data_IF_415799362751
#
_entry.id   IF_415799362751
#
_cell.length_a   1.000
_cell.length_b   1.000
_cell.length_c   1.000
_cell.angle_alpha   90.00
_cell.angle_beta   90.00
_cell.angle_gamma   90.00
#
_symmetry.space_group_name_H-M   'P 1'
#
loop_
_entity.id
_entity.type
_entity.pdbx_description
1 polymer ?
#
# COMPACT_ATOMS: atom_id res chain seq x y z
N UNK A 1 -19.96 15.52 -7.54
CA UNK A 1 -20.68 16.03 -7.60
C UNK A 1 -21.38 16.18 -9.15
N UNK A 2 -20.85 15.65 -10.41
CA UNK A 2 -21.13 15.31 -11.65
C UNK A 2 -22.23 14.38 -12.13
N UNK A 3 -21.94 12.67 -11.40
CA UNK A 3 -22.68 12.00 -11.52
C UNK A 3 -24.24 11.64 -10.37
N UNK A 4 -24.15 12.74 -9.43
CA UNK A 4 -25.20 13.37 -9.14
C UNK A 4 -26.29 14.44 -9.46
N UNK A 5 -25.86 14.77 -10.66
CA UNK A 5 -26.67 15.73 -11.62
C UNK A 5 -26.62 15.40 -13.00
N UNK A 6 -26.10 14.46 -13.59
CA UNK A 6 -26.14 13.82 -14.49
C UNK A 6 -27.26 13.39 -15.90
N UNK A 7 -28.35 13.13 -14.46
CA UNK A 7 -29.64 13.15 -15.13
C UNK A 7 -30.22 14.14 -15.76
N UNK A 8 -30.07 15.59 -14.96
CA UNK A 8 -30.50 16.60 -15.39
C UNK A 8 -30.03 17.46 -16.29
N UNK A 9 -28.53 16.58 -17.03
CA UNK A 9 -28.05 17.47 -17.94
C UNK A 9 -28.33 16.72 -19.33
N UNK A 10 -27.82 17.31 -20.40
CA UNK A 10 -28.01 17.52 -21.59
C UNK A 10 -26.87 16.87 -22.28
N UNK A 11 -26.70 15.96 -23.18
CA UNK A 11 -25.41 15.03 -23.69
C UNK A 11 -24.57 16.09 -24.24
N UNK A 12 -24.82 17.13 -24.57
CA UNK A 12 -23.42 18.13 -25.20
C UNK A 12 -23.30 18.55 -23.65
N UNK A 13 -24.02 18.84 -22.63
CA UNK A 13 -23.52 19.24 -21.23
C UNK A 13 -22.70 18.19 -20.98
N UNK A 14 -23.24 17.36 -20.91
CA UNK A 14 -22.48 15.77 -20.11
C UNK A 14 -21.22 15.55 -20.30
N UNK A 15 -20.67 15.86 -22.34
CA UNK A 15 -19.82 15.91 -22.80
C UNK A 15 -18.78 16.74 -22.31
N UNK A 16 -18.74 18.21 -22.18
CA UNK A 16 -18.69 19.61 -22.17
C UNK A 16 -17.97 19.25 -20.63
N UNK A 17 -18.53 19.03 -19.21
CA UNK A 17 -18.40 18.58 -18.16
C UNK A 17 -17.26 17.53 -18.16
N UNK A 18 -17.75 16.44 -19.01
CA UNK A 18 -16.32 15.18 -18.85
C UNK A 18 -15.26 15.75 -19.38
N UNK A 19 -15.34 16.45 -20.38
CA UNK A 19 -13.82 17.28 -21.14
C UNK A 19 -13.15 17.98 -20.08
N UNK A 20 -14.06 19.05 -18.91
CA UNK A 20 -13.00 19.04 -18.07
C UNK A 20 -13.02 18.89 -16.92
N UNK A 21 -13.41 17.80 -16.59
CA UNK A 21 -13.05 16.69 -15.47
C UNK A 21 -11.88 16.06 -16.67
N UNK A 22 -11.41 15.62 -17.56
CA UNK A 22 -10.41 15.18 -18.05
C UNK A 22 -8.98 16.49 -17.67
N UNK A 23 -9.18 17.07 -18.16
CA UNK A 23 -8.19 18.71 -17.78
C UNK A 23 -7.74 18.22 -16.08
N UNK A 24 -8.59 18.01 -15.56
CA UNK A 24 -8.04 18.01 -13.91
C UNK A 24 -6.88 17.60 -13.73
N UNK A 25 -5.94 18.85 -13.19
CA UNK A 25 -4.50 18.11 -13.16
C UNK A 25 -4.46 17.78 -11.20
N UNK A 26 -3.58 16.64 -11.81
CA UNK A 26 -3.28 15.85 -10.06
C UNK A 26 -3.11 16.80 -8.78
N UNK A 27 -3.71 16.01 -7.69
CA UNK A 27 -3.84 17.54 -6.58
C UNK A 27 -2.42 18.08 -6.11
N UNK A 28 -1.60 17.40 -6.00
CA UNK A 28 -0.11 17.15 -5.61
C UNK A 28 0.99 16.89 -6.88
N UNK A 29 1.83 18.21 -6.60
CA UNK A 29 2.96 17.79 -7.13
C UNK A 29 4.18 16.88 -7.28
N UNK A 30 4.74 16.65 -7.98
CA UNK A 30 5.70 14.90 -7.79
C UNK A 30 6.95 15.05 -6.18
N UNK A 31 7.15 16.03 -6.56
CA UNK A 31 8.20 16.49 -4.76
C UNK A 31 7.05 15.77 -3.66
N UNK A 32 5.79 17.08 -3.58
CA UNK A 32 4.22 16.48 -2.58
C UNK A 32 4.31 15.03 -2.50
N UNK A 33 4.40 14.41 -3.68
CA UNK A 33 4.10 12.65 -3.55
C UNK A 33 5.26 12.16 -3.69
N UNK A 34 6.38 12.22 -3.63
CA UNK A 34 7.67 11.99 -3.11
C UNK A 34 7.88 11.59 -1.61
N UNK A 35 7.30 13.44 -1.42
CA UNK A 35 7.50 13.34 0.21
C UNK A 35 6.36 12.59 1.16
N UNK A 36 5.21 12.15 0.40
CA UNK A 36 3.95 11.36 0.94
C UNK A 36 4.31 9.67 0.76
N UNK A 37 5.12 9.44 -0.06
CA UNK A 37 5.88 8.12 -0.45
C UNK A 37 6.89 7.56 0.45
N UNK A 38 8.06 8.75 1.01
CA UNK A 38 8.50 8.53 1.81
C UNK A 38 7.99 8.45 3.57
N UNK A 39 7.22 9.16 3.55
CA UNK A 39 6.73 8.89 5.14
C UNK A 39 5.93 7.79 5.03
N UNK A 40 4.81 7.09 4.05
CA UNK A 40 4.33 6.03 3.59
C UNK A 40 5.52 4.77 4.16
N UNK A 41 6.58 4.83 3.29
CA UNK A 41 7.33 3.70 3.62
C UNK A 41 8.72 3.73 4.19
N UNK A 42 8.65 4.70 5.38
CA UNK A 42 9.71 4.95 6.25
C UNK A 42 8.62 4.36 7.54
N UNK A 43 7.14 4.82 7.78
CA UNK A 43 6.53 4.23 8.63
C UNK A 43 6.15 3.00 8.29
N UNK A 44 5.98 2.23 7.40
CA UNK A 44 5.54 1.10 6.57
C UNK A 44 6.90 -0.39 7.36
N UNK A 45 8.18 0.38 7.31
CA UNK A 45 9.37 -0.04 7.81
C UNK A 45 9.25 -0.38 8.90
N UNK A 46 8.81 0.60 10.41
CA UNK A 46 8.51 -0.01 11.36
C UNK A 46 7.35 -1.18 11.84
N UNK A 47 6.30 -0.96 11.02
CA UNK A 47 5.15 -2.04 11.48
C UNK A 47 5.72 -3.57 10.53
N UNK A 48 6.53 -3.49 9.89
CA UNK A 48 7.52 -4.61 9.44
C UNK A 48 8.67 -5.12 10.17
N UNK A 49 8.52 -4.40 11.49
CA UNK A 49 9.75 -4.75 12.69
C UNK A 49 11.19 -3.67 12.05
N UNK A 50 11.48 -3.24 10.70
CA UNK A 50 12.55 -2.35 10.74
C UNK A 50 12.91 -1.57 11.95
N UNK A 51 14.20 -1.09 12.14
CA UNK A 51 14.64 -0.36 13.10
C UNK A 51 14.82 1.33 13.06
N UNK A 52 15.05 2.16 13.21
CA UNK A 52 15.50 3.58 13.02
C UNK A 52 16.39 3.72 11.58
N UNK A 53 17.33 3.00 11.47
CA UNK A 53 18.33 3.19 10.48
C UNK A 53 17.60 2.63 9.22
N UNK A 54 16.80 1.51 9.22
CA UNK A 54 16.05 1.06 8.18
C UNK A 54 14.91 2.03 7.74
N UNK A 55 14.51 2.42 8.61
CA UNK A 55 13.50 3.50 8.31
C UNK A 55 13.59 4.44 7.59
N UNK A 56 14.69 5.39 8.38
CA UNK A 56 15.47 6.60 7.85
C UNK A 56 15.77 6.47 6.57
N UNK A 57 16.83 5.04 5.86
CA UNK A 57 16.96 4.57 4.43
C UNK A 57 15.96 4.59 3.83
N UNK A 58 14.93 3.87 3.98
CA UNK A 58 14.06 3.84 3.13
C UNK A 58 13.03 4.69 3.09
N UNK A 59 12.88 5.76 3.76
CA UNK A 59 12.58 7.14 4.11
C UNK A 59 12.63 8.30 2.51
N UNK A 60 13.62 7.97 2.66
CA UNK A 60 14.65 8.64 1.37
C UNK A 60 14.53 7.92 0.13
N UNK A 61 14.87 6.33 0.09
CA UNK A 61 15.06 5.86 -1.07
C UNK A 61 13.43 5.77 -1.54
N UNK A 62 12.72 5.73 -0.79
CA UNK A 62 10.91 5.66 -1.47
C UNK A 62 10.53 6.87 -1.73
N UNK A 63 10.95 8.31 -1.18
CA UNK A 63 10.62 9.75 -1.76
C UNK A 63 11.40 9.93 -2.84
N UNK A 64 13.05 9.26 -3.47
CA UNK A 64 13.58 9.46 -4.75
C UNK A 64 13.16 8.22 -5.49
N UNK A 65 12.12 7.20 -4.94
CA UNK A 65 11.54 6.13 -6.02
C UNK A 65 10.85 6.80 -6.98
N UNK A 66 9.72 7.23 -5.66
CA UNK A 66 8.57 7.57 -5.87
C UNK A 66 8.40 9.14 -6.67
N UNK A 67 9.13 9.96 -6.76
CA UNK A 67 9.80 11.06 -7.78
C UNK A 67 9.66 10.79 -8.78
N UNK A 68 10.91 10.18 -8.76
CA UNK A 68 11.55 9.27 -10.41
C UNK A 68 10.06 9.34 -11.08
N UNK A 69 8.99 7.54 -10.40
CA UNK A 69 7.95 7.39 -10.72
C UNK A 69 7.23 8.72 -11.37
N UNK A 70 6.49 9.70 -10.46
CA UNK A 70 6.01 10.89 -10.75
C UNK A 70 6.63 11.74 -11.88
N UNK A 71 7.92 11.91 -12.17
CA UNK A 71 8.47 12.26 -13.15
C UNK A 71 8.10 11.78 -15.07
N UNK A 72 8.44 10.36 -14.27
CA UNK A 72 8.12 9.33 -15.89
C UNK A 72 7.07 9.60 -16.16
N UNK A 73 5.66 9.55 -15.27
CA UNK A 73 4.61 9.71 -15.19
C UNK A 73 4.11 10.86 -16.10
N UNK A 74 4.61 12.53 -15.76
CA UNK A 74 4.62 12.92 -16.02
C UNK A 74 5.05 13.51 -17.91
N UNK A 75 5.83 12.62 -18.08
CA UNK A 75 6.63 12.87 -18.89
C UNK A 75 5.91 11.56 -20.17
N UNK A 76 4.95 11.37 -19.89
CA UNK A 76 3.92 9.93 -20.51
C UNK A 76 4.96 8.74 -21.09
N UNK A 77 5.88 8.22 -20.40
CA UNK A 77 6.49 6.91 -20.73
C UNK A 77 6.23 5.83 -19.84
N UNK A 78 6.12 4.72 -20.65
CA UNK A 78 5.51 3.80 -20.67
C UNK A 78 5.95 3.39 -18.94
N UNK A 79 4.78 2.42 -18.79
CA UNK A 79 4.19 2.18 -17.04
C UNK A 79 5.36 0.92 -16.65
N UNK A 80 6.13 0.14 -17.54
CA UNK A 80 6.82 -0.50 -17.24
C UNK A 80 8.68 0.42 -17.16
N UNK A 81 8.40 0.93 -17.97
CA UNK A 81 9.77 1.54 -17.67
C UNK A 81 9.85 3.07 -16.41
N UNK A 82 8.71 3.39 -16.28
CA UNK A 82 8.22 4.16 -14.70
C UNK A 82 8.57 3.38 -13.27
N UNK A 83 8.20 1.96 -13.54
CA UNK A 83 8.35 1.37 -12.55
C UNK A 83 9.79 0.42 -12.31
N UNK A 84 10.15 0.60 -13.19
CA UNK A 84 11.96 -0.38 -13.33
C UNK A 84 12.96 1.02 -12.86
N UNK A 85 12.70 1.95 -13.89
CA UNK A 85 13.51 3.04 -12.88
C UNK A 85 13.37 3.63 -11.37
N UNK A 86 11.72 3.87 -11.17
CA UNK A 86 11.53 4.12 -9.98
C UNK A 86 12.06 3.12 -8.71
N UNK A 87 11.95 1.74 -8.99
CA UNK A 87 12.26 0.51 -8.23
C UNK A 87 14.27 0.56 -8.17
N UNK A 88 14.57 0.93 -9.40
CA UNK A 88 15.88 0.99 -9.00
C UNK A 88 16.62 1.64 -8.18
N UNK A 89 15.52 3.18 -8.51
CA UNK A 89 15.99 4.22 -8.04
C UNK A 89 16.30 4.54 -6.59
N UNK A 90 15.01 3.60 -6.22
CA UNK A 90 14.96 3.32 -4.47
C UNK A 90 15.72 2.72 -4.19
N UNK A 91 16.56 1.30 -4.06
CA UNK A 91 17.00 0.31 -3.84
C UNK A 91 18.29 0.87 -3.92
N UNK A 92 18.60 1.67 -5.23
CA UNK A 92 20.52 2.31 -4.65
C UNK A 92 20.41 2.98 -3.72
N UNK A 93 19.40 4.66 -3.65
CA UNK A 93 19.09 5.42 -3.18
C UNK A 93 18.77 4.82 -1.19
N UNK A 94 18.48 3.70 -1.17
CA UNK A 94 18.51 2.60 0.17
C UNK A 94 19.84 2.62 0.53
N UNK A 95 21.18 1.76 -0.52
CA UNK A 95 22.10 0.96 -0.59
C UNK A 95 22.89 2.10 -0.42
N UNK A 96 22.71 3.42 -1.06
CA UNK A 96 23.88 4.09 -0.54
C UNK A 96 23.96 5.36 0.15
N UNK A 97 22.99 5.24 0.83
CA UNK A 97 22.47 5.87 2.32
C UNK A 97 22.90 4.94 3.33
N UNK A 98 22.27 3.76 3.50
CA UNK A 98 22.63 2.89 4.35
C UNK A 98 24.62 2.51 4.37
N UNK A 99 25.18 2.43 3.05
CA UNK A 99 26.50 2.50 3.66
C UNK A 99 27.22 3.82 4.09
N UNK A 100 26.76 4.98 3.49
CA UNK A 100 26.94 6.14 4.10
C UNK A 100 26.81 6.33 5.48
N UNK A 101 25.69 5.75 6.31
CA UNK A 101 25.00 5.67 7.37
C UNK A 101 26.54 4.91 8.34
N UNK A 102 26.71 3.05 7.62
CA UNK A 102 27.55 2.67 8.24
C UNK A 102 29.13 3.26 8.60
N UNK A 103 29.42 3.95 7.56
CA UNK A 103 31.21 4.85 7.80
C UNK A 103 30.76 5.90 8.87
N UNK A 104 29.51 6.66 8.67
CA UNK A 104 29.26 8.02 9.49
C UNK A 104 29.01 7.46 11.10
N UNK A 105 28.22 6.15 11.65
CA UNK A 105 27.59 5.78 12.72
C UNK A 105 28.38 4.75 13.39
N UNK A 106 29.50 3.75 12.27
CA UNK A 106 30.46 2.60 12.23
C UNK A 106 28.97 1.37 13.13
N UNK A 107 28.07 1.36 11.99
CA UNK A 107 26.97 0.33 12.20
C UNK A 107 27.85 -0.77 11.82
N UNK A 108 28.08 -1.95 13.00
CA UNK A 108 28.04 -3.36 12.58
C UNK A 108 27.51 -4.35 11.71
N UNK A 109 25.80 -4.26 12.07
CA UNK A 109 24.92 -4.95 12.02
C UNK A 109 24.18 -4.61 10.55
N UNK A 110 23.97 -6.07 10.35
CA UNK A 110 23.40 -6.01 8.93
C UNK A 110 22.14 -5.60 9.00
N UNK A 111 21.41 -4.09 8.16
CA UNK A 111 20.32 -3.72 7.98
C UNK A 111 19.75 -3.79 6.71
N UNK A 112 20.12 -5.15 5.88
CA UNK A 112 20.02 -4.87 4.72
C UNK A 112 17.85 -4.94 4.19
N UNK A 113 17.33 -5.69 4.92
CA UNK A 113 16.45 -6.08 4.48
C UNK A 113 14.98 -4.90 4.09
N UNK A 114 15.53 -3.85 4.56
CA UNK A 114 14.58 -2.37 4.11
C UNK A 114 14.93 -2.03 3.26
N UNK A 115 15.54 -2.04 2.16
CA UNK A 115 15.38 -1.65 0.92
C UNK A 115 14.12 -2.31 0.19
N UNK A 116 13.75 -3.44 0.48
CA UNK A 116 12.22 -4.30 0.33
C UNK A 116 11.18 -2.80 0.60
N UNK A 117 11.39 -2.42 1.97
CA UNK A 117 10.81 -1.38 2.06
C UNK A 117 10.78 -0.24 1.33
N UNK A 118 11.65 -0.04 0.87
CA UNK A 118 11.85 1.49 0.15
C UNK A 118 11.32 1.31 -1.01
N UNK A 119 10.73 0.07 -1.42
CA UNK A 119 9.93 0.24 -2.91
C UNK A 119 8.60 0.00 -2.65
N UNK A 120 8.39 -0.19 -1.60
CA UNK A 120 6.90 -0.79 -1.03
C UNK A 120 5.69 0.47 -1.64
N UNK A 121 6.26 1.38 -2.20
CA UNK A 121 5.26 2.22 -2.46
C UNK A 121 4.52 1.99 -4.19
N UNK A 122 5.85 1.12 -4.55
CA UNK A 122 5.25 0.51 -6.16
C UNK A 122 3.88 -0.54 -6.05
N UNK A 123 4.09 -1.35 -4.99
CA UNK A 123 3.05 -2.25 -4.62
C UNK A 123 1.44 -2.03 -5.04
N UNK A 124 0.75 -2.39 -5.92
CA UNK A 124 -0.51 -1.90 -5.83
C UNK A 124 -1.73 -2.31 -5.45
N UNK A 125 -1.29 -1.98 -4.27
CA UNK A 125 -2.52 -2.62 -2.87
C UNK A 125 -4.15 -2.02 -3.41
N UNK A 126 -4.17 -0.71 -3.79
CA UNK A 126 -5.54 -0.20 -4.58
C UNK A 126 -6.28 -0.56 -5.27
N UNK A 127 -5.41 -1.56 -6.48
CA UNK A 127 -6.05 -2.47 -7.83
C UNK A 127 -6.69 -4.17 -7.06
N UNK A 128 -5.37 -4.17 -6.31
CA UNK A 128 -5.69 -5.71 -5.19
C UNK A 128 -7.13 -5.65 -4.58
N UNK A 129 -7.08 -4.80 -3.79
CA UNK A 129 -8.76 -4.45 -2.99
C UNK A 129 -9.66 -4.16 -3.81
N UNK A 130 -9.66 -3.41 -4.77
CA UNK A 130 -10.71 -2.79 -5.95
C UNK A 130 -11.21 -3.97 -6.63
N UNK A 131 -9.92 -5.25 -7.10
CA UNK A 131 -10.58 -6.14 -8.06
C UNK A 131 -11.21 -7.44 -7.11
N UNK A 132 -10.67 -7.46 -5.79
CA UNK A 132 -11.32 -8.55 -5.06
C UNK A 132 -12.99 -8.05 -4.69
N UNK A 133 -13.46 -6.10 -4.44
CA UNK A 133 -14.50 -6.11 -4.42
C UNK A 133 -15.48 -6.05 -5.28
N UNK A 134 -15.00 -5.68 -6.82
CA UNK A 134 -15.31 -6.12 -8.44
C UNK A 134 -16.06 -7.67 -8.51
N UNK A 135 -15.06 -8.23 -8.29
CA UNK A 135 -15.26 -9.59 -8.15
C UNK A 135 -16.63 -10.39 -7.39
N UNK A 136 -16.35 -9.45 -6.42
CA UNK A 136 -17.35 -10.11 -5.38
C UNK A 136 -19.13 -9.33 -6.34
N UNK A 137 -19.18 -8.93 -6.73
CA UNK A 137 -20.04 -8.17 -7.10
C UNK A 137 -20.74 -8.90 -8.43
N UNK A 138 -19.97 -9.76 -8.77
CA UNK A 138 -19.87 -10.32 -10.38
C UNK A 138 -19.38 -9.39 -11.60
N UNK A 139 -18.90 -8.09 -11.10
CA UNK A 139 -18.02 -7.36 -11.90
C UNK A 139 -17.11 -8.44 -12.82
N UNK A 140 -16.93 -9.25 -13.31
CA UNK A 140 -16.04 -10.07 -13.95
C UNK A 140 -14.76 -9.53 -14.61
N UNK A 141 -15.73 -8.29 -15.47
CA UNK A 141 -14.63 -7.70 -16.50
C UNK A 141 -13.86 -7.20 -15.89
N UNK A 142 -14.23 -5.69 -15.07
CA UNK A 142 -13.50 -4.57 -13.94
C UNK A 142 -12.63 -5.53 -13.21
N UNK A 143 -13.38 -6.48 -12.61
CA UNK A 143 -12.00 -7.41 -11.80
C UNK A 143 -11.40 -7.46 -12.00
N UNK A 144 -11.07 -8.26 -13.30
CA UNK A 144 -10.35 -9.05 -13.92
C UNK A 144 -9.32 -8.21 -14.64
N UNK A 145 -9.32 -7.30 -15.13
CA UNK A 145 -8.79 -6.63 -15.54
C UNK A 145 -8.05 -5.59 -14.71
N UNK A 146 -8.33 -5.28 -13.28
CA UNK A 146 -7.14 -4.83 -12.06
C UNK A 146 -6.95 -5.88 -11.91
N UNK A 147 -7.19 -7.04 -11.86
CA UNK A 147 -6.33 -8.22 -11.25
C UNK A 147 -4.94 -7.95 -12.06
N UNK A 148 -5.51 -8.13 -13.54
CA UNK A 148 -4.40 -8.43 -14.16
C UNK A 148 -3.51 -7.20 -14.45
N UNK A 149 -4.09 -5.79 -14.45
CA UNK A 149 -2.81 -5.14 -14.14
C UNK A 149 -1.81 -4.68 -12.70
N UNK A 150 -2.46 -5.27 -11.83
CA UNK A 150 -2.13 -5.38 -10.44
C UNK A 150 -0.84 -6.44 -10.41
N UNK A 151 -0.94 -7.48 -11.20
CA UNK A 151 0.21 -8.76 -11.15
C UNK A 151 1.21 -8.31 -12.21
N UNK A 152 0.76 -7.46 -12.89
CA UNK A 152 1.51 -6.82 -14.22
C UNK A 152 2.86 -5.62 -13.45
N UNK A 153 2.10 -5.06 -12.24
CA UNK A 153 2.99 -4.38 -11.74
C UNK A 153 4.21 -4.50 -10.83
N UNK A 154 3.56 -6.03 -9.94
CA UNK A 154 4.18 -6.78 -8.79
C UNK A 154 5.19 -7.32 -9.77
N UNK A 155 4.89 -8.05 -10.85
CA UNK A 155 5.97 -8.75 -11.41
C UNK A 155 6.92 -7.81 -11.81
N UNK A 156 6.89 -7.07 -12.92
CA UNK A 156 8.05 -6.48 -13.02
C UNK A 156 8.75 -5.75 -11.78
N UNK A 157 7.72 -4.72 -10.64
CA UNK A 157 8.65 -4.41 -9.34
C UNK A 157 9.54 -5.35 -8.58
N UNK A 158 8.88 -6.32 -8.53
CA UNK A 158 9.46 -7.27 -7.77
C UNK A 158 10.65 -8.28 -8.43
N UNK A 159 10.43 -8.43 -9.86
CA UNK A 159 11.79 -9.06 -10.86
C UNK A 159 12.37 -7.84 -10.68
N UNK A 160 12.64 -6.62 -11.09
CA UNK A 160 13.40 -5.02 -11.14
C UNK A 160 14.21 -5.33 -9.16
N UNK A 161 13.44 -5.07 -8.36
CA UNK A 161 13.85 -5.45 -7.04
C UNK A 161 15.21 -6.92 -6.83
N UNK A 162 14.37 -7.52 -7.24
CA UNK A 162 15.09 -8.53 -7.54
C UNK A 162 16.73 -8.57 -7.89
N UNK A 163 16.85 -8.55 -9.20
CA UNK A 163 18.13 -7.83 -9.58
C UNK A 163 19.08 -7.00 -8.98
N UNK A 164 17.91 -6.03 -8.56
CA UNK A 164 18.91 -4.59 -7.96
C UNK A 164 19.56 -5.53 -6.57
N UNK A 165 19.05 -6.45 -6.14
CA UNK A 165 19.75 -7.10 -4.50
C UNK A 165 20.74 -8.02 -5.55
N UNK A 166 20.88 -8.68 -6.45
CA UNK A 166 21.53 -9.26 -6.77
C UNK A 166 22.90 -8.46 -7.27
N UNK A 167 22.38 -7.27 -7.73
CA UNK A 167 23.47 -6.19 -8.03
C UNK A 167 24.27 -5.78 -6.73
N UNK A 168 24.00 -5.36 -6.11
CA UNK A 168 23.90 -4.64 -4.58
C UNK A 168 24.39 -5.65 -3.54
N UNK A 169 23.91 -6.93 -3.60
CA UNK A 169 24.40 -8.29 -2.65
C UNK A 169 23.80 -7.83 -1.44
N UNK A 170 22.22 -7.74 -1.70
CA UNK A 170 21.44 -7.02 -0.70
C UNK A 170 20.66 -8.93 -0.30
N UNK A 171 20.48 -9.44 1.13
CA UNK A 171 19.56 -10.35 1.40
C UNK A 171 18.26 -9.64 1.96
N UNK A 172 17.46 -10.46 1.75
CA UNK A 172 16.07 -10.18 2.47
C UNK A 172 16.05 -10.88 4.10
N UNK A 173 16.56 -10.81 4.51
CA UNK A 173 16.87 -11.14 5.83
C UNK A 173 15.80 -10.60 7.21
N UNK A 174 15.57 -11.35 7.96
CA UNK A 174 14.19 -10.86 9.14
C UNK A 174 14.74 -9.62 9.50
N UNK A 175 14.14 -8.47 9.90
CA UNK A 175 14.53 -7.79 10.90
C UNK A 175 14.99 -7.72 12.13
N UNK A 176 15.81 -7.15 12.78
CA UNK A 176 16.48 -7.11 13.93
C UNK A 176 15.42 -6.87 15.21
N UNK A 177 15.00 -7.83 16.38
CA UNK A 177 13.90 -7.57 17.36
C UNK A 177 14.25 -5.97 17.69
N UNK A 178 12.93 -5.57 17.76
CA UNK A 178 13.37 -4.25 18.88
C UNK A 178 12.58 -4.35 19.81
N UNK A 179 13.41 -3.99 20.84
CA UNK A 179 13.68 -4.19 22.62
C UNK A 179 12.44 -3.58 23.12
N UNK A 180 11.17 -2.98 22.42
CA UNK A 180 10.43 -1.95 22.95
C UNK A 180 9.52 -2.62 23.90
N UNK A 181 8.94 -1.99 25.01
CA UNK A 181 7.52 -2.22 25.82
C UNK A 181 6.22 -2.82 24.65
N UNK A 182 4.97 -3.63 25.06
CA UNK A 182 3.92 -3.45 24.52
C UNK A 182 3.31 -2.54 24.41
N UNK A 183 3.16 -1.00 25.57
CA UNK A 183 2.66 -0.01 25.49
C UNK A 183 3.35 1.45 24.20
N UNK A 184 4.42 1.00 24.10
CA UNK A 184 5.62 1.76 22.87
C UNK A 184 5.09 1.35 21.37
N UNK A 185 5.17 -0.23 21.84
CA UNK A 185 4.33 -0.95 20.10
C UNK A 185 3.15 -0.26 19.80
N UNK A 186 2.05 -0.34 20.83
CA UNK A 186 0.80 -0.01 20.49
C UNK A 186 1.06 1.50 20.04
N UNK A 187 1.55 1.97 20.86
CA UNK A 187 1.72 3.72 20.22
C UNK A 187 2.45 4.11 18.78
N UNK A 188 3.90 3.37 18.62
CA UNK A 188 3.84 3.42 17.79
C UNK A 188 3.55 3.04 16.34
N UNK A 189 3.03 1.88 16.50
CA UNK A 189 2.14 1.21 15.77
C UNK A 189 0.92 2.34 15.40
N UNK A 190 0.55 2.75 16.31
CA UNK A 190 -0.50 3.48 15.89
C UNK A 190 0.01 4.96 14.76
N UNK A 191 1.08 5.32 15.49
CA UNK A 191 1.64 6.88 14.68
C UNK A 191 1.80 5.93 13.33
N UNK A 192 2.67 5.51 13.46
CA UNK A 192 2.92 4.38 12.41
C UNK A 192 2.04 4.36 10.94
N UNK A 193 1.06 3.40 11.59
CA UNK A 193 -0.26 2.89 10.69
C UNK A 193 -0.74 4.52 9.95
N UNK A 194 -0.65 5.32 11.06
CA UNK A 194 -1.33 6.72 10.38
C UNK A 194 -1.01 7.10 9.27
N UNK A 195 0.51 7.41 9.96
CA UNK A 195 1.20 7.80 8.87
C UNK A 195 1.19 7.00 7.50
N UNK A 196 1.55 6.01 7.70
CA UNK A 196 1.41 4.76 6.28
C UNK A 196 0.60 5.10 5.61
N UNK A 197 -1.02 5.20 6.33
CA UNK A 197 -2.21 5.31 5.24
C UNK A 197 -2.55 6.76 4.67
N UNK A 198 -2.19 7.47 5.51
CA UNK A 198 -1.73 9.21 5.26
C UNK A 198 -0.98 9.34 3.89
N UNK A 199 0.33 8.68 3.89
CA UNK A 199 0.96 9.13 2.85
C UNK A 199 0.60 8.17 1.19
N UNK A 200 0.30 7.15 1.86
CA UNK A 200 -0.50 6.25 0.59
C UNK A 200 -1.77 7.38 0.29
N UNK A 201 -3.05 7.64 0.57
CA UNK A 201 -3.64 8.41 0.61
C UNK A 201 -3.29 9.54 -0.06
N UNK A 202 -2.39 10.36 0.11
CA UNK A 202 -2.30 11.20 -0.58
C UNK A 202 -1.32 10.85 -2.45
N UNK A 203 -0.50 9.92 -2.13
CA UNK A 203 -0.20 9.50 -3.46
C UNK A 203 -1.32 8.74 -4.58
N UNK A 204 -2.71 8.13 -3.81
CA UNK A 204 -4.21 8.52 -4.40
C UNK A 204 -4.77 9.57 -4.53
N UNK A 205 -3.65 10.62 -4.62
CA UNK A 205 -4.66 11.79 -5.13
C UNK A 205 -6.00 12.29 -4.23
N UNK A 206 -5.69 11.83 -2.99
CA UNK A 206 -6.74 12.02 -1.95
C UNK A 206 -6.60 13.31 -1.26
N UNK A 207 -8.02 14.48 -1.46
CA UNK A 207 -8.09 15.62 -0.60
C UNK A 207 -6.98 15.27 0.96
N UNK A 208 -6.81 16.20 1.60
CA UNK A 208 -6.03 16.46 2.72
C UNK A 208 -7.09 15.52 4.16
N UNK A 209 -8.32 16.30 4.10
CA UNK A 209 -9.13 15.95 4.54
C UNK A 209 -9.59 14.43 4.75
N UNK A 210 -9.89 14.03 3.59
CA UNK A 210 -10.34 12.37 2.83
C UNK A 210 -9.15 11.40 3.51
N UNK A 211 -7.65 12.02 2.99
CA UNK A 211 -6.76 11.00 3.94
C UNK A 211 -6.36 11.16 5.52
N UNK A 212 -6.75 12.21 6.11
CA UNK A 212 -6.50 12.35 7.41
C UNK A 212 -7.63 11.25 7.79
N UNK A 213 -8.74 11.36 7.48
CA UNK A 213 -10.06 10.10 7.71
C UNK A 213 -9.72 9.02 7.34
N UNK A 214 -9.13 8.47 6.41
CA UNK A 214 -8.99 7.00 6.22
C UNK A 214 -7.09 6.84 7.39
N UNK A 215 -6.46 8.02 7.32
CA UNK A 215 -5.29 7.57 8.12
C UNK A 215 -5.82 7.10 9.46
N UNK A 216 -6.87 7.80 9.86
CA UNK A 216 -7.48 7.58 11.80
C UNK A 216 -7.71 6.03 11.66
N UNK A 217 -8.99 5.71 10.39
CA UNK A 217 -9.16 4.91 10.53
C UNK A 217 -8.29 3.59 10.13
N UNK A 218 -7.47 3.80 8.95
CA UNK A 218 -6.28 2.68 9.29
C UNK A 218 -5.18 2.71 10.21
N UNK A 219 -4.85 3.67 11.35
CA UNK A 219 -4.14 3.63 12.04
C UNK A 219 -4.82 1.95 12.82
N UNK A 220 -6.37 2.79 13.89
CA UNK A 220 -7.09 1.23 14.52
C UNK A 220 -6.91 0.26 13.97
N UNK A 221 -7.75 0.38 12.65
CA UNK A 221 -7.49 -1.06 11.75
C UNK A 221 -6.30 -1.81 11.76
N UNK A 222 -5.00 -1.77 11.71
CA UNK A 222 -4.04 -2.05 10.69
C UNK A 222 -2.86 -2.25 12.82
N UNK A 223 -3.25 -1.32 13.71
CA UNK A 223 -3.00 -1.56 14.80
C UNK A 223 -3.34 -2.83 15.39
N UNK A 224 -4.87 -3.14 15.02
CA UNK A 224 -5.70 -4.55 15.85
C UNK A 224 -5.08 -5.10 15.17
N UNK A 225 -5.17 -5.48 14.07
CA UNK A 225 -4.70 -6.40 12.71
C UNK A 225 -3.58 -7.25 13.54
N UNK A 226 -2.20 -6.14 13.67
CA UNK A 226 -0.87 -6.18 13.78
C UNK A 226 -1.12 -6.98 15.86
N UNK A 227 -1.54 -6.38 16.36
CA UNK A 227 -1.81 -7.06 18.08
C UNK A 227 -2.21 -8.26 17.89
N UNK A 228 -3.46 -8.87 17.32
CA UNK A 228 -4.05 -9.94 17.10
C UNK A 228 -2.80 -11.36 16.80
N UNK A 229 -2.43 -10.94 15.46
CA UNK A 229 -1.04 -11.39 15.15
C UNK A 229 -0.15 -11.72 16.41
N UNK A 230 0.49 -10.73 16.91
CA UNK A 230 1.49 -10.81 17.77
C UNK A 230 1.33 -11.44 19.04
N UNK A 231 -0.09 -11.04 19.88
CA UNK A 231 -0.46 -11.19 21.09
C UNK A 231 -1.19 -12.30 21.22
N UNK A 232 -2.40 -12.37 20.00
CA UNK A 232 -3.16 -13.79 20.22
C UNK A 232 -2.60 -14.87 19.06
N UNK A 233 -1.92 -14.48 18.59
CA UNK A 233 -1.09 -15.51 17.67
C UNK A 233 -2.34 -16.17 16.41
N UNK A 234 -2.99 -15.30 15.96
CA UNK A 234 -3.95 -14.95 14.93
C UNK A 234 -3.40 -15.32 13.59
N UNK A 235 -4.04 -16.47 12.30
CA UNK A 235 -3.41 -16.63 11.43
C UNK A 235 -3.17 -15.22 10.57
N UNK A 236 -2.34 -14.95 10.01
CA UNK A 236 -2.26 -13.13 9.50
C UNK A 236 -3.38 -12.92 8.54
N UNK A 237 -3.84 -13.60 7.82
CA UNK A 237 -4.56 -13.65 6.80
C UNK A 237 -6.65 -13.75 7.40
N UNK A 238 -6.34 -13.92 8.92
CA UNK A 238 -7.48 -13.90 9.41
C UNK A 238 -7.78 -12.50 10.27
N UNK A 239 -6.13 -12.60 10.69
CA UNK A 239 -6.34 -10.95 11.26
C UNK A 239 -6.38 -10.14 10.58
N UNK A 240 -5.80 -10.04 8.73
CA UNK A 240 -6.09 -8.96 7.80
C UNK A 240 -7.93 -8.79 7.62
N UNK A 241 -8.60 -10.08 7.87
CA UNK A 241 -9.98 -9.79 7.62
C UNK A 241 -10.52 -9.06 8.94
N UNK A 242 -10.13 -9.57 9.95
CA UNK A 242 -10.88 -8.86 11.18
C UNK A 242 -10.11 -6.91 10.86
N UNK A 243 -8.84 -6.51 10.68
CA UNK A 243 -8.87 -5.69 10.57
C UNK A 243 -9.52 -4.47 9.29
N UNK A 244 -9.78 -5.29 8.40
CA UNK A 244 -10.56 -4.73 6.94
C UNK A 244 -11.86 -4.64 7.42
N UNK A 245 -12.35 -5.38 8.53
CA UNK A 245 -14.12 -5.63 8.72
C UNK A 245 -13.91 -4.68 9.42
N UNK A 246 -13.01 -4.02 10.08
CA UNK A 246 -13.10 -3.07 11.22
C UNK A 246 -13.24 -1.54 10.70
N UNK A 247 -11.99 -1.88 9.38
CA UNK A 247 -12.10 -0.50 8.87
C UNK A 247 -13.73 0.33 8.11
N UNK A 248 -14.34 -1.44 7.90
CA UNK A 248 -14.86 -0.79 6.78
C UNK A 248 -16.67 -0.39 7.63
N UNK A 249 -16.39 -0.67 9.10
CA UNK A 249 -17.42 -0.36 10.07
C UNK A 249 -17.23 1.11 10.12
N UNK A 250 -15.86 1.19 10.94
CA UNK A 250 -15.82 2.67 10.84
C UNK A 250 -15.80 3.83 9.92
N UNK A 251 -15.46 3.39 8.47
CA UNK A 251 -15.40 3.98 7.41
C UNK A 251 -17.14 4.56 7.26
N UNK A 252 -17.72 3.39 7.16
CA UNK A 252 -19.44 3.48 7.59
C UNK A 252 -20.44 4.58 8.68
N UNK A 253 -19.44 4.61 9.33
CA UNK A 253 -19.92 5.51 10.85
C UNK A 253 -19.93 7.13 10.15
N UNK A 254 -18.35 7.10 9.89
CA UNK A 254 -17.32 7.93 9.70
C UNK A 254 -18.37 9.00 7.85
N UNK A 255 -19.20 7.75 7.16
CA UNK A 255 -19.22 8.68 5.56
C UNK A 255 -20.27 9.21 6.11
N UNK A 256 -20.96 9.49 6.68
CA UNK A 256 -21.98 11.41 6.93
C UNK A 256 -21.60 12.15 7.14
N UNK A 257 -19.72 12.37 7.96
CA UNK A 257 -19.21 13.51 8.41
C UNK A 257 -18.42 13.70 7.30
N UNK A 258 -18.01 13.05 6.49
CA UNK A 258 -16.56 12.76 5.53
C UNK A 258 -17.29 13.67 3.86
N UNK A 259 -18.09 12.98 4.11
CA UNK A 259 -19.50 13.55 2.48
C UNK A 259 -18.73 12.70 1.53
N UNK A 260 -17.91 12.01 1.29
CA UNK A 260 -16.77 11.12 -0.19
C UNK A 260 -17.80 9.83 0.20
N UNK A 261 -17.42 9.27 -1.09
CA UNK A 261 -18.47 7.74 -1.54
C UNK A 261 -17.07 6.82 -0.37
N UNK A 262 -17.73 5.75 -0.13
CA UNK A 262 -17.41 4.82 1.04
C UNK A 262 -16.07 3.89 0.39
N UNK A 263 -15.83 4.01 -0.91
CA UNK A 263 -14.36 3.30 -1.15
C UNK A 263 -13.69 4.31 -1.00
N UNK A 264 -13.60 5.61 -1.59
CA UNK A 264 -12.50 6.34 -1.33
C UNK A 264 -12.18 6.42 0.36
N UNK A 265 -12.79 5.92 1.31
CA UNK A 265 -12.05 6.14 2.74
C UNK A 265 -11.73 4.16 2.93
N UNK A 266 -12.22 3.41 2.72
CA UNK A 266 -11.61 2.34 2.80
C UNK A 266 -11.01 1.45 2.33
N UNK A 267 -10.57 2.09 1.19
CA UNK A 267 -9.14 1.35 0.10
C UNK A 267 -8.30 1.85 0.80
N UNK A 268 -8.37 2.90 1.10
CA UNK A 268 -6.75 3.56 1.50
C UNK A 268 -6.68 2.81 2.68
N UNK A 269 -7.93 3.25 3.70
CA UNK A 269 -7.42 2.74 5.17
C UNK A 269 -6.75 1.25 5.60
N UNK A 270 -7.03 0.64 4.53
CA UNK A 270 -6.67 -0.71 4.60
C UNK A 270 -5.63 -1.76 3.28
N UNK A 271 -5.10 -0.22 2.60
CA UNK A 271 -4.02 -0.55 1.52
C UNK A 271 -3.02 -0.50 2.64
N UNK A 272 -2.75 -0.64 3.69
CA UNK A 272 -0.96 -0.54 4.34
C UNK A 272 -1.07 -2.51 5.03
N UNK A 273 -2.03 -2.97 4.66
CA UNK A 273 -2.75 -4.22 5.08
C UNK A 273 -2.08 -5.21 3.69
N UNK A 274 -2.05 -4.80 2.39
CA UNK A 274 -1.68 -5.87 1.70
C UNK A 274 -0.34 -6.31 1.53
N UNK A 275 0.00 -7.20 0.98
CA UNK A 275 1.68 -8.36 1.82
C UNK A 275 2.19 -8.38 0.85
N UNK A 276 3.08 -7.07 0.45
CA UNK A 276 3.66 -6.69 -0.19
C UNK A 276 5.02 -7.54 0.18
N UNK A 277 5.45 -7.23 1.63
CA UNK A 277 6.60 -8.05 1.14
C UNK A 277 6.34 -9.52 1.16
N UNK A 278 5.27 -9.90 1.75
CA UNK A 278 5.12 -11.67 1.30
C UNK A 278 5.53 -12.01 0.10
N UNK A 279 4.66 -11.04 -1.03
CA UNK A 279 4.45 -11.49 -2.44
C UNK A 279 6.59 -11.15 -2.98
N UNK A 280 7.18 -10.33 -2.44
CA UNK A 280 8.27 -10.08 -2.55
C UNK A 280 9.31 -11.16 -2.71
N UNK A 281 9.13 -12.04 -0.65
CA UNK A 281 9.79 -12.45 -0.48
C UNK A 281 9.75 -13.92 -1.13
N UNK A 282 8.20 -14.15 -1.81
CA UNK A 282 7.69 -15.00 -2.43
C UNK A 282 8.42 -15.50 -4.04
N UNK A 283 8.60 -14.06 -4.44
CA UNK A 283 9.56 -14.14 -5.81
C UNK A 283 11.34 -14.59 -5.65
N UNK A 284 11.27 -13.68 -4.66
CA UNK A 284 12.77 -13.62 -4.48
C UNK A 284 13.29 -15.20 -3.89
N UNK A 285 12.41 -15.83 -3.42
CA UNK A 285 12.86 -17.40 -3.30
C UNK A 285 12.64 -18.14 -4.31
N UNK A 286 11.66 -17.76 -5.53
CA UNK A 286 11.54 -18.52 -6.60
C UNK A 286 13.08 -18.22 -7.44
N UNK A 287 13.25 -17.31 -7.54
CA UNK A 287 14.40 -16.72 -8.22
C UNK A 287 16.02 -17.55 -7.61
N UNK A 288 16.21 -17.80 -6.23
CA UNK A 288 16.95 -18.77 -5.77
C UNK A 288 16.36 -19.94 -5.60
N UNK A 289 15.81 -20.48 -6.28
CA UNK A 289 15.10 -21.85 -6.61
C UNK A 289 14.79 -22.43 -5.11
N UNK A 290 14.24 -22.21 -4.04
CA UNK A 290 13.90 -22.17 -2.94
C UNK A 290 12.10 -22.42 -3.15
N UNK A 291 11.98 -23.36 -3.85
CA UNK A 291 9.95 -23.44 -4.29
C UNK A 291 9.33 -23.63 -2.54
N UNK A 292 9.21 -24.46 -1.96
CA UNK A 292 9.12 -24.68 -1.18
C UNK A 292 8.74 -23.66 -0.26
N UNK A 293 9.46 -22.96 0.10
CA UNK A 293 9.74 -21.39 0.51
C UNK A 293 9.02 -20.50 -0.42
N UNK A 294 9.22 -20.47 -1.11
CA UNK A 294 8.11 -19.35 -2.66
C UNK A 294 6.89 -19.82 -2.20
N UNK A 295 6.20 -20.91 -2.41
CA UNK A 295 5.38 -21.13 -2.57
C UNK A 295 4.49 -21.14 -1.14
N UNK A 296 4.86 -21.16 0.23
CA UNK A 296 4.79 -20.85 0.94
C UNK A 296 4.18 -19.12 1.52
N UNK A 297 5.18 -18.61 1.11
CA UNK A 297 5.19 -17.04 1.25
C UNK A 297 4.25 -16.65 -0.17
N UNK A 298 3.67 -16.77 -1.16
CA UNK A 298 2.83 -16.83 -2.09
C UNK A 298 1.45 -17.43 -1.68
N UNK A 299 1.09 -18.19 -0.75
CA UNK A 299 -0.14 -19.03 -0.78
C UNK A 299 -0.32 -18.02 0.18
N UNK A 300 0.50 -17.35 1.81
CA UNK A 300 0.21 -16.47 2.67
C UNK A 300 -0.39 -14.95 2.22
N UNK A 301 0.62 -14.90 0.74
CA UNK A 301 0.07 -13.34 0.15
C UNK A 301 -1.21 -13.46 -0.52
N UNK A 302 -1.33 -14.67 -1.11
CA UNK A 302 -2.82 -14.23 -2.06
C UNK A 302 -4.06 -14.71 -0.49
N UNK A 303 -3.73 -15.52 0.46
CA UNK A 303 -4.98 -15.50 1.53
C UNK A 303 -5.08 -14.03 1.62
N UNK A 304 -4.41 -13.36 2.03
CA UNK A 304 -4.30 -12.20 2.69
C UNK A 304 -4.81 -10.97 2.06
N UNK A 305 -4.61 -11.16 0.55
CA UNK A 305 -5.22 -10.00 -0.97
C UNK A 305 -6.74 -11.08 -0.87
N UNK A 306 -6.92 -12.26 -0.63
CA UNK A 306 -8.33 -12.31 -0.74
C UNK A 306 -8.93 -11.91 0.83
N UNK A 307 -8.91 -11.89 2.13
CA UNK A 307 -9.24 -11.94 3.29
C UNK A 307 -9.43 -10.31 3.63
N UNK A 308 -8.53 -9.34 3.12
CA UNK A 308 -9.29 -7.90 2.34
C UNK A 308 -10.21 -7.44 2.13
N UNK A 309 -10.83 -7.71 0.77
CA UNK A 309 -11.81 -7.08 0.26
C UNK A 309 -13.15 -7.78 0.75
N UNK A 310 -13.37 -9.35 1.43
CA UNK A 310 -13.90 -10.20 2.21
C UNK A 310 -14.23 -9.29 3.71
N UNK A 311 -13.41 -8.82 4.35
CA UNK A 311 -13.80 -7.93 5.36
C UNK A 311 -14.19 -6.65 5.34
N UNK A 312 -13.68 -6.04 4.24
CA UNK A 312 -15.10 -4.85 3.37
C UNK A 312 -16.43 -5.33 3.22
N UNK A 313 -16.69 -6.46 2.39
CA UNK A 313 -17.82 -6.62 1.95
C UNK A 313 -18.65 -7.26 3.30
N UNK A 314 -18.71 -7.80 3.82
CA UNK A 314 -18.91 -8.20 5.05
C UNK A 314 -19.50 -6.54 6.39
N UNK A 315 -18.56 -5.88 6.13
CA UNK A 315 -18.95 -4.44 6.86
C UNK A 315 -20.00 -3.82 6.44
N UNK A 316 -19.43 -4.14 4.81
CA UNK A 316 -20.89 -3.27 4.40
C UNK A 316 -22.26 -4.41 3.91
N UNK A 317 -22.41 -5.67 4.06
CA UNK A 317 -23.39 -6.45 4.48
C UNK A 317 -24.17 -5.51 5.66
N UNK A 318 -23.74 -5.68 6.49
CA UNK A 318 -23.73 -5.27 7.85
C UNK A 318 -25.12 -4.27 7.55
N UNK A 319 -23.80 -3.23 7.33
CA UNK A 319 -23.76 -1.71 7.66
C UNK A 319 -24.71 -1.24 6.49
N UNK A 320 -24.92 -1.66 4.99
CA UNK A 320 -25.80 -1.31 3.95
C UNK A 320 -26.79 -1.68 3.70
N UNK A 321 -28.28 -1.59 3.50
CA UNK A 321 -29.20 -2.29 3.37
C UNK A 321 -29.25 -2.78 1.80
N UNK A 322 -28.83 -1.61 1.37
CA UNK A 322 -29.32 -1.95 -0.45
C UNK A 322 -28.24 -3.07 -0.92
N UNK A 323 -27.06 -2.70 -0.08
CA UNK A 323 -25.78 -4.17 -0.72
C UNK A 323 -26.28 -5.48 -0.04
N UNK A 324 -27.39 -5.79 0.48
CA UNK A 324 -27.66 -6.69 0.83
C UNK A 324 -28.98 -7.60 -0.16
N UNK A 325 -29.53 -6.36 -0.64
CA UNK A 325 -30.92 -7.03 -1.96
C UNK A 325 -30.24 -6.32 -3.06
N UNK A 326 -29.16 -7.02 -3.40
CA UNK A 326 -28.77 -7.32 -4.69
C UNK A 326 -29.50 -7.46 -5.94
N UNK A 327 -29.99 -6.43 -6.25
CA UNK A 327 -30.95 -6.80 -7.23
C UNK A 327 -30.45 -5.44 -8.15
#
# INVERSE_FOLDING_TARGET
DFVSRCDSLTCEQVHNELDDIEKIHGLYSPPVLGLAAALACGAFTFLLGGGLTEMICAFFGAGIGNYVRSKFTKHHLTLVLGIVASVSAACLSYAGLFELAKILFNIKMRHEAGYICAMLFIIPGFPFITSGIDLSKLDMRSGIERLTYALIIIIVATMTAWLMALILHLTPMDFLPLHLTLWQFILFRLAASFCGVFGFSVMFNSPVRLAASAAVIGALANTLRLELVDLVSFPPAAAAFVGAFTAGILASLLKKYVGYPRISITVPSIVIMVPGLYLYKAFYNLGVMSLETSASWLASALLIILALPLGLIFARIITDRSFRCCT
#
